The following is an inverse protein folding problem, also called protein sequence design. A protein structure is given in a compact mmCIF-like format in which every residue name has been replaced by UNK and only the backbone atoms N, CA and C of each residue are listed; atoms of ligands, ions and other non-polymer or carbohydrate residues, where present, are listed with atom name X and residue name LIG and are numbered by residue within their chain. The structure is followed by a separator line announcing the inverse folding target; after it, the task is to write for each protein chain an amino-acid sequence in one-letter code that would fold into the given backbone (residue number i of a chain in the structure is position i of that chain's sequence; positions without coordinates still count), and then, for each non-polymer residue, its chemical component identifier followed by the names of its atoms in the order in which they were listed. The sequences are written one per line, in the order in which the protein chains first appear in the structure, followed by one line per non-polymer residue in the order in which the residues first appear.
data_IF_957381455026
#
_entry.id   IF_957381455026
#
_cell.length_a   1.000
_cell.length_b   1.000
_cell.length_c   1.000
_cell.angle_alpha   90.00
_cell.angle_beta   90.00
_cell.angle_gamma   90.00
#
_symmetry.space_group_name_H-M   'P 1'
#
loop_
_entity.id
_entity.type
_entity.pdbx_description
1 polymer ?
#
# COMPACT_ATOMS: atom_id res chain seq x y z
N UNK A 1 -32.27 -12.98 -6.00
CA UNK A 1 -32.33 -11.59 -5.93
C UNK A 1 -32.34 -11.66 -3.99
N UNK A 2 -31.03 -10.92 -3.90
CA UNK A 2 -30.91 -10.55 -2.46
C UNK A 2 -31.94 -9.60 -2.04
N UNK A 3 -33.28 -9.74 -1.15
CA UNK A 3 -33.76 -8.61 -0.77
C UNK A 3 -32.65 -7.90 0.26
N UNK A 4 -32.85 -6.89 -0.14
CA UNK A 4 -31.54 -5.69 0.36
C UNK A 4 -32.49 -4.46 1.13
N UNK A 5 -33.83 -4.56 1.51
CA UNK A 5 -34.51 -3.78 2.16
C UNK A 5 -34.76 -4.29 3.42
N UNK A 6 -34.54 -5.69 3.87
CA UNK A 6 -34.98 -6.34 4.96
C UNK A 6 -33.72 -6.57 6.06
N UNK A 7 -32.14 -6.55 5.62
CA UNK A 7 -31.48 -6.52 6.32
C UNK A 7 -30.63 -5.33 6.63
N UNK A 8 -30.74 -5.22 8.60
CA UNK A 8 -29.96 -4.37 9.02
C UNK A 8 -28.73 -4.49 8.79
N UNK A 9 -28.06 -3.46 8.40
CA UNK A 9 -26.50 -3.40 8.52
C UNK A 9 -26.20 -4.45 9.30
N UNK A 10 -25.10 -5.21 9.46
CA UNK A 10 -24.40 -5.92 10.64
C UNK A 10 -23.57 -4.83 11.58
N UNK A 11 -23.61 -4.74 12.98
CA UNK A 11 -23.37 -4.01 14.03
C UNK A 11 -21.70 -3.36 13.52
N UNK A 12 -21.32 -4.58 12.93
CA UNK A 12 -19.34 -3.85 12.80
C UNK A 12 -19.52 -2.66 11.57
N UNK A 13 -20.98 -2.91 11.01
CA UNK A 13 -21.19 -1.45 9.76
C UNK A 13 -20.72 0.08 10.60
N UNK A 14 -21.58 -0.05 11.90
CA UNK A 14 -21.52 1.35 12.17
C UNK A 14 -20.69 1.91 13.10
N UNK A 15 -19.60 1.18 13.21
CA UNK A 15 -18.19 1.37 13.63
C UNK A 15 -17.36 1.89 12.34
N UNK A 16 -17.62 1.43 10.93
CA UNK A 16 -17.05 1.75 10.28
C UNK A 16 -17.38 2.93 9.00
N UNK A 17 -18.84 3.29 9.56
CA UNK A 17 -18.96 4.62 8.97
C UNK A 17 -17.99 5.41 8.55
N UNK A 18 -17.28 6.10 7.47
CA UNK A 18 -16.81 7.09 7.31
C UNK A 18 -17.52 8.55 7.88
N UNK A 19 -17.17 9.02 8.88
CA UNK A 19 -17.37 9.95 9.92
C UNK A 19 -16.70 11.90 8.89
N UNK A 20 -17.16 12.49 8.95
CA UNK A 20 -17.19 13.71 8.49
C UNK A 20 -16.46 14.62 9.97
N UNK A 21 -15.38 14.87 9.56
CA UNK A 21 -14.29 15.42 10.44
C UNK A 21 -13.98 17.24 10.07
N UNK A 22 -15.26 18.12 10.46
CA UNK A 22 -15.03 19.43 9.96
C UNK A 22 -12.84 19.92 10.63
N UNK A 23 -12.53 21.16 9.40
CA UNK A 23 -11.06 21.21 9.48
C UNK A 23 -11.67 22.27 11.00
N UNK A 24 -10.53 21.91 12.21
CA UNK A 24 -10.37 22.75 12.95
C UNK A 24 -10.38 24.26 12.43
N UNK A 25 -10.93 24.90 13.52
CA UNK A 25 -10.67 26.58 13.76
C UNK A 25 -9.75 27.20 13.95
N UNK A 26 -8.64 27.16 13.38
CA UNK A 26 -6.96 27.78 13.63
C UNK A 26 -6.88 29.47 13.43
N UNK A 27 -5.51 29.69 13.89
CA UNK A 27 -5.34 30.56 13.87
C UNK A 27 -4.91 30.87 11.80
N UNK A 28 -4.91 31.99 11.44
CA UNK A 28 -4.62 32.44 9.83
C UNK A 28 -2.92 31.28 9.92
N UNK A 29 -1.89 31.66 10.59
CA UNK A 29 -0.92 30.82 10.56
C UNK A 29 -0.83 29.36 10.87
N UNK A 30 -1.68 29.15 11.65
CA UNK A 30 -1.78 27.41 11.66
C UNK A 30 -2.31 26.72 10.83
N UNK A 31 -3.17 27.95 10.38
CA UNK A 31 -4.02 27.13 9.35
C UNK A 31 -3.01 26.87 7.72
N UNK A 32 -2.17 27.87 7.39
CA UNK A 32 -1.39 28.08 6.13
C UNK A 32 -0.45 26.74 6.45
N UNK A 33 0.36 27.24 7.65
CA UNK A 33 1.31 25.75 7.93
C UNK A 33 0.65 24.08 7.95
N UNK A 34 -0.53 23.84 8.39
CA UNK A 34 -1.74 22.76 8.43
C UNK A 34 -1.54 22.47 7.03
N UNK A 35 -2.22 23.35 6.01
CA UNK A 35 -2.50 23.27 4.62
C UNK A 35 -1.18 22.89 3.85
N UNK A 36 -0.25 23.58 4.03
CA UNK A 36 1.29 23.68 3.65
C UNK A 36 1.74 21.91 3.97
N UNK A 37 1.39 21.59 5.01
CA UNK A 37 1.96 20.06 5.66
C UNK A 37 1.05 18.88 4.97
N UNK A 38 -0.12 19.47 4.73
CA UNK A 38 -1.16 18.58 3.87
C UNK A 38 -0.60 18.03 2.41
N UNK A 39 -0.29 19.44 1.96
CA UNK A 39 0.52 19.17 0.51
C UNK A 39 1.57 18.66 0.08
N UNK A 40 2.65 19.17 1.01
CA UNK A 40 4.03 18.49 1.45
C UNK A 40 3.57 16.76 1.18
N UNK A 41 2.83 16.31 2.20
CA UNK A 41 2.65 15.03 2.15
C UNK A 41 1.72 13.71 1.05
N UNK A 42 0.67 15.00 0.09
CA UNK A 42 0.19 14.68 -1.23
C UNK A 42 1.30 14.85 -2.06
N UNK A 43 2.12 15.52 -1.69
CA UNK A 43 2.74 15.36 -3.27
C UNK A 43 4.34 14.68 -2.76
N UNK A 44 5.06 14.30 -1.61
CA UNK A 44 5.03 12.73 -1.54
C UNK A 44 5.35 11.58 -1.84
N UNK A 45 3.78 11.25 -1.24
CA UNK A 45 2.50 10.25 -2.36
C UNK A 45 2.72 10.19 -3.53
N UNK A 46 2.63 11.53 -4.21
CA UNK A 46 2.83 11.33 -5.76
C UNK A 46 3.76 11.27 -6.35
N UNK A 47 4.99 11.89 -5.48
CA UNK A 47 6.39 11.52 -6.23
C UNK A 47 6.77 9.76 -5.88
N UNK A 48 6.35 9.44 -4.80
CA UNK A 48 6.19 7.50 -4.61
C UNK A 48 5.63 6.83 -5.85
N UNK A 49 4.69 7.12 -5.90
CA UNK A 49 3.67 6.75 -7.29
C UNK A 49 4.62 6.90 -8.83
N UNK A 50 5.00 8.27 -9.22
CA UNK A 50 6.01 7.73 -10.14
C UNK A 50 7.37 7.53 -9.64
N UNK A 51 7.86 7.01 -9.20
CA UNK A 51 9.12 6.56 -8.40
C UNK A 51 8.55 5.00 -8.41
N UNK A 52 7.33 4.34 -8.52
CA UNK A 52 7.02 2.89 -8.39
C UNK A 52 6.86 2.71 -10.14
N UNK A 53 5.93 3.95 -11.16
CA UNK A 53 5.48 3.40 -12.25
C UNK A 53 7.02 3.59 -13.06
N UNK A 54 8.13 4.18 -12.72
CA UNK A 54 9.52 4.42 -13.08
C UNK A 54 10.31 3.01 -12.80
N UNK A 55 9.76 2.24 -11.73
CA UNK A 55 10.97 1.36 -11.38
C UNK A 55 12.19 1.91 -10.68
N UNK A 56 12.13 2.93 -9.86
CA UNK A 56 13.12 3.74 -9.31
C UNK A 56 12.89 3.22 -7.41
N UNK A 57 12.47 1.87 -7.32
CA UNK A 57 12.69 1.40 -5.63
C UNK A 57 13.39 1.97 -4.72
N UNK A 58 14.27 1.85 -5.43
CA UNK A 58 15.74 2.56 -4.08
C UNK A 58 15.53 3.24 -4.14
N UNK A 59 15.42 4.43 -5.18
CA UNK A 59 15.18 5.92 -4.61
C UNK A 59 14.20 6.11 -3.98
N UNK A 60 12.97 6.06 -4.19
CA UNK A 60 12.12 5.78 -3.26
C UNK A 60 12.32 5.45 -1.69
N UNK A 61 12.87 4.20 -1.55
CA UNK A 61 13.33 4.25 -0.22
C UNK A 61 14.61 5.04 0.20
N UNK A 62 15.41 5.55 -0.61
CA UNK A 62 16.27 6.36 0.07
C UNK A 62 15.90 7.98 0.35
N UNK A 63 15.08 8.69 -0.32
CA UNK A 63 14.78 9.69 -0.63
C UNK A 63 13.42 10.32 0.52
N UNK A 64 12.64 9.18 0.29
CA UNK A 64 10.73 9.26 0.54
C UNK A 64 10.72 8.71 2.31
N UNK A 65 11.38 7.32 2.53
CA UNK A 65 11.42 6.99 3.62
C UNK A 65 11.71 7.41 4.76
N UNK A 66 11.78 7.00 5.94
CA UNK A 66 12.50 7.55 7.22
C UNK A 66 14.07 7.06 7.34
N UNK A 67 14.87 7.80 7.72
CA UNK A 67 16.24 7.36 8.09
C UNK A 67 16.66 7.16 9.20
N UNK A 68 15.98 7.84 10.16
CA UNK A 68 16.73 8.38 11.41
C UNK A 68 16.52 6.93 12.46
N UNK A 69 17.43 6.25 13.02
CA UNK A 69 17.26 4.78 13.18
C UNK A 69 16.13 4.50 14.22
N UNK A 70 15.87 5.39 14.75
CA UNK A 70 14.62 4.83 15.85
C UNK A 70 13.08 4.67 15.09
N UNK A 71 13.11 5.54 13.61
CA UNK A 71 11.85 5.19 12.60
C UNK A 71 12.31 4.29 12.02
N UNK A 72 13.65 3.97 11.39
CA UNK A 72 13.98 3.12 10.55
C UNK A 72 13.69 1.48 10.64
N UNK A 73 14.06 1.57 11.89
CA UNK A 73 13.42 -0.11 12.77
C UNK A 73 12.01 -0.78 12.75
N UNK A 74 11.37 0.54 12.74
CA UNK A 74 9.85 0.38 13.16
C UNK A 74 8.75 0.37 11.78
N UNK A 75 9.84 1.29 10.45
CA UNK A 75 9.29 1.40 9.47
C UNK A 75 8.86 0.02 8.93
N UNK A 76 7.51 0.23 8.16
CA UNK A 76 6.76 -1.13 7.49
C UNK A 76 6.10 -1.09 6.20
N UNK A 77 6.20 -1.95 5.47
CA UNK A 77 5.30 -1.98 4.07
C UNK A 77 3.96 -3.45 4.57
N UNK A 78 3.03 -2.97 4.30
CA UNK A 78 2.19 -3.82 4.50
C UNK A 78 1.54 -4.00 3.25
N UNK A 79 0.61 -5.32 3.14
CA UNK A 79 -0.05 -5.78 2.30
C UNK A 79 -1.45 -7.07 2.78
N UNK A 80 -1.93 -7.28 2.40
CA UNK A 80 -3.00 -8.82 2.76
C UNK A 80 -2.35 -9.83 3.17
N UNK A 81 -1.22 -9.74 2.86
CA UNK A 81 -0.57 -10.95 3.34
C UNK A 81 0.12 -10.50 4.72
N UNK A 82 0.49 -9.33 4.85
CA UNK A 82 1.51 -9.42 5.76
C UNK A 82 2.17 -7.83 5.85
N UNK A 83 3.08 -7.83 7.06
CA UNK A 83 4.28 -6.88 7.05
C UNK A 83 5.85 -7.30 6.91
N UNK A 84 6.64 -6.25 6.01
CA UNK A 84 7.93 -6.12 5.96
C UNK A 84 8.13 -5.15 6.94
N UNK A 85 8.64 -5.23 8.33
CA UNK A 85 8.77 -4.81 9.49
C UNK A 85 10.28 -4.67 9.82
N UNK A 86 10.75 -2.72 9.80
CA UNK A 86 12.22 -2.52 9.35
C UNK A 86 12.24 -2.37 8.10
N UNK A 87 12.46 -0.87 8.44
CA UNK A 87 13.19 -0.73 7.08
C UNK A 87 14.07 -1.63 5.72
N UNK A 88 15.35 -2.19 7.34
CA UNK A 88 15.61 -3.23 6.14
C UNK A 88 14.67 -4.26 5.42
N UNK A 89 14.35 -4.69 6.33
CA UNK A 89 12.81 -5.91 5.55
C UNK A 89 12.71 -5.52 4.37
N UNK A 90 11.94 -4.20 4.60
CA UNK A 90 11.18 -3.01 3.52
C UNK A 90 12.26 -3.08 2.27
N UNK A 91 13.46 -2.88 2.60
CA UNK A 91 14.28 -2.76 1.68
C UNK A 91 14.43 -4.39 0.65
N UNK A 92 14.75 -5.68 1.25
CA UNK A 92 14.78 -6.90 1.07
C UNK A 92 13.70 -7.53 0.45
N UNK A 93 12.51 -6.84 0.75
CA UNK A 93 11.39 -7.20 -0.38
C UNK A 93 11.47 -6.72 -1.39
N UNK A 94 11.22 -5.36 -1.07
CA UNK A 94 10.34 -4.29 -1.93
C UNK A 94 11.60 -3.52 -3.17
N UNK A 95 12.49 -4.17 -2.62
CA UNK A 95 14.00 -3.39 -3.53
C UNK A 95 14.55 -4.79 -4.03
N UNK A 96 15.40 -5.66 -3.27
CA UNK A 96 16.18 -6.69 -3.74
C UNK A 96 15.47 -7.46 -4.22
N UNK A 97 14.71 -8.26 -3.51
CA UNK A 97 13.62 -9.63 -4.00
C UNK A 97 12.80 -9.04 -5.34
N UNK A 98 12.46 -7.72 -5.23
CA UNK A 98 11.97 -7.59 -6.59
C UNK A 98 12.61 -7.47 -7.75
N UNK A 99 13.82 -6.78 -7.73
CA UNK A 99 14.90 -6.51 -8.99
C UNK A 99 15.32 -7.72 -9.45
N UNK A 100 15.81 -8.72 -8.22
CA UNK A 100 16.14 -10.21 -8.61
C UNK A 100 15.33 -10.98 -9.41
N UNK A 101 13.63 -10.94 -9.11
CA UNK A 101 12.47 -11.34 -10.00
C UNK A 101 12.75 -10.97 -11.40
N UNK A 102 13.20 -9.61 -11.56
CA UNK A 102 12.51 -8.80 -12.91
C UNK A 102 14.07 -9.71 -13.55
N UNK A 103 15.23 -9.61 -13.05
CA UNK A 103 16.41 -10.46 -13.48
C UNK A 103 16.05 -11.95 -14.07
N UNK A 104 15.73 -12.31 -13.39
CA UNK A 104 15.07 -13.76 -13.87
C UNK A 104 14.12 -13.78 -14.49
N UNK A 105 13.15 -12.91 -14.83
CA UNK A 105 11.93 -12.90 -15.69
C UNK A 105 13.17 -12.78 -17.04
N UNK A 106 13.67 -11.36 -17.10
CA UNK A 106 14.59 -11.17 -18.37
C UNK A 106 15.51 -12.43 -18.46
N UNK A 107 15.95 -12.86 -17.93
CA UNK A 107 16.78 -13.59 -18.79
C UNK A 107 16.23 -15.05 -19.19
N UNK A 108 14.91 -15.64 -18.49
CA UNK A 108 14.01 -16.54 -19.24
C UNK A 108 13.88 -16.25 -20.37
N UNK A 109 13.23 -15.07 -20.62
CA UNK A 109 12.67 -14.13 -21.40
C UNK A 109 13.77 -14.81 -23.25
N UNK A 110 15.02 -13.77 -22.72
CA UNK A 110 15.81 -13.47 -23.00
C UNK A 110 16.50 -15.02 -24.11
N UNK A 111 16.62 -16.01 -23.34
CA UNK A 111 16.77 -17.69 -23.46
C UNK A 111 16.19 -18.07 -24.20
N UNK A 112 14.68 -17.83 -23.91
CA UNK A 112 13.45 -18.48 -25.25
C UNK A 112 13.38 -17.59 -26.24
N UNK A 113 13.82 -16.31 -26.71
CA UNK A 113 13.40 -15.58 -27.77
C UNK A 113 15.18 -16.05 -28.28
N UNK A 114 15.72 -16.71 -27.69
CA UNK A 114 17.19 -16.63 -28.67
C UNK A 114 18.00 -15.12 -28.88
N UNK A 115 18.03 -14.14 -27.72
CA UNK A 115 18.30 -13.05 -28.20
C UNK A 115 19.11 -12.56 -26.85
N UNK A 116 20.57 -11.96 -26.79
CA UNK A 116 21.13 -11.53 -26.04
C UNK A 116 20.54 -10.53 -25.04
N UNK A 117 20.97 -10.95 -23.68
CA UNK A 117 20.51 -10.27 -22.37
C UNK A 117 20.67 -9.08 -22.40
N UNK A 118 19.88 -7.63 -22.32
CA UNK A 118 20.75 -6.70 -22.41
C UNK A 118 19.37 -5.99 -21.07
N UNK A 119 19.82 -5.46 -19.99
CA UNK A 119 19.30 -4.69 -19.39
C UNK A 119 18.61 -3.42 -19.49
N UNK A 120 18.80 -2.76 -20.38
CA UNK A 120 17.88 -2.06 -21.15
C UNK A 120 16.16 -2.35 -21.55
N UNK A 121 16.33 -4.02 -21.70
CA UNK A 121 15.36 -4.43 -21.76
C UNK A 121 14.41 -4.81 -20.16
N UNK A 122 14.64 -4.81 -19.05
CA UNK A 122 14.68 -5.00 -17.20
C UNK A 122 12.99 -4.60 -17.86
N UNK A 123 12.83 -3.55 -18.14
CA UNK A 123 11.16 -3.25 -18.05
C UNK A 123 10.43 -3.58 -19.26
N UNK A 124 10.81 -4.38 -20.27
CA UNK A 124 10.19 -5.00 -21.24
C UNK A 124 8.45 -5.70 -20.51
N UNK A 125 7.35 -5.53 -21.27
CA UNK A 125 6.51 -6.18 -20.76
C UNK A 125 5.91 -5.84 -19.71
N UNK A 126 6.69 -5.44 -18.51
CA UNK A 126 6.65 -4.69 -17.12
C UNK A 126 6.03 -3.55 -17.04
N UNK A 127 4.89 -3.14 -16.41
CA UNK A 127 4.46 -2.33 -15.72
C UNK A 127 3.91 -2.47 -14.07
N UNK A 128 4.22 -0.98 -13.61
CA UNK A 128 3.36 -0.98 -12.21
C UNK A 128 2.70 0.85 -11.81
N UNK A 129 1.51 0.83 -12.34
CA UNK A 129 1.05 2.17 -11.89
C UNK A 129 0.16 2.24 -11.56
N UNK A 130 0.01 2.72 -10.21
CA UNK A 130 -0.61 3.04 -9.04
C UNK A 130 -1.28 4.72 -8.98
N UNK A 131 -1.98 5.12 -9.71
CA UNK A 131 -2.33 6.78 -9.54
C UNK A 131 -3.30 6.63 -8.28
N UNK A 132 -2.67 7.69 -7.61
CA UNK A 132 -3.20 8.04 -6.30
C UNK A 132 -5.31 9.23 -6.68
N UNK A 133 -5.86 8.61 -6.12
CA UNK A 133 -7.25 9.50 -6.14
C UNK A 133 -8.11 9.85 -4.59
N UNK A 134 -9.00 10.34 -4.60
CA UNK A 134 -9.74 10.89 -3.11
C UNK A 134 -8.98 10.84 -2.24
N UNK A 135 -7.70 11.65 -2.07
CA UNK A 135 -7.05 11.56 -0.65
C UNK A 135 -7.47 11.84 0.60
N UNK A 136 -7.60 11.22 1.89
CA UNK A 136 -7.86 12.17 2.66
C UNK A 136 -6.44 12.43 3.76
N UNK A 137 -6.14 13.15 4.22
CA UNK A 137 -4.70 13.48 4.41
C UNK A 137 -5.06 14.52 6.34
N UNK A 138 -4.71 13.62 7.40
CA UNK A 138 -4.69 14.30 8.60
C UNK A 138 -3.33 14.38 9.09
N UNK A 139 -3.54 15.90 9.61
CA UNK A 139 -1.95 16.20 10.46
C UNK A 139 -2.28 16.05 12.03
N UNK A 140 -1.38 15.42 12.71
CA UNK A 140 -1.43 15.35 14.22
C UNK A 140 -1.38 16.71 14.82
N UNK A 141 -2.34 16.76 15.83
CA UNK A 141 -2.45 18.40 16.34
C UNK A 141 -0.58 18.73 16.83
N UNK A 142 0.30 17.95 16.98
CA UNK A 142 1.61 18.13 17.88
C UNK A 142 2.20 18.78 16.25
N UNK A 143 1.65 18.68 15.19
CA UNK A 143 2.37 18.93 14.08
C UNK A 143 3.42 18.09 13.18
N UNK A 144 4.00 16.44 14.13
CA UNK A 144 5.07 15.73 13.73
C UNK A 144 4.63 14.87 12.89
N UNK A 145 3.26 14.59 12.84
CA UNK A 145 3.28 13.18 11.98
C UNK A 145 2.04 13.46 11.05
N UNK A 146 1.90 12.62 10.05
CA UNK A 146 0.40 12.69 9.26
C UNK A 146 0.11 11.16 9.13
N UNK A 147 -1.61 11.37 8.98
CA UNK A 147 -1.56 10.15 8.47
C UNK A 147 -2.57 10.40 7.09
N UNK A 148 -2.18 9.63 5.89
CA UNK A 148 -3.40 9.50 4.71
C UNK A 148 -3.73 8.08 4.42
N UNK A 149 -4.62 8.57 3.54
CA UNK A 149 -5.05 7.36 2.50
C UNK A 149 -6.10 7.93 1.17
N UNK A 150 -5.71 7.02 0.38
CA UNK A 150 -6.25 6.74 -1.14
C UNK A 150 -6.78 5.47 -1.70
N UNK A 151 -7.57 5.87 -2.65
CA UNK A 151 -7.98 5.21 -3.52
C UNK A 151 -7.28 4.91 -4.94
N UNK A 152 -6.49 3.80 -5.45
CA UNK A 152 -6.22 3.52 -6.84
C UNK A 152 -6.55 2.44 -7.41
N UNK A 153 -7.11 2.82 -8.83
CA UNK A 153 -7.16 1.78 -9.71
C UNK A 153 -5.93 1.36 -10.23
N UNK A 154 -4.89 0.91 -9.77
CA UNK A 154 -3.85 0.13 -10.85
C UNK A 154 -4.04 -0.74 -11.60
N UNK A 155 -2.61 -0.56 -12.40
CA UNK A 155 -2.46 -1.98 -13.36
C UNK A 155 -1.08 -2.31 -13.13
N UNK A 156 -0.88 -3.18 -13.22
CA UNK A 156 0.26 -4.48 -13.46
C UNK A 156 0.54 -5.37 -14.60
N UNK A 157 1.29 -4.61 -14.97
CA UNK A 157 1.56 -6.19 -16.26
C UNK A 157 3.63 -6.87 -16.25
N UNK A 158 3.05 -8.06 -15.76
CA UNK A 158 4.74 -8.84 -16.10
C UNK A 158 5.00 -9.29 -16.99
N UNK A 159 5.86 -9.50 -17.73
CA UNK A 159 6.96 -10.69 -18.54
C UNK A 159 6.65 -12.13 -18.51
N UNK A 160 6.32 -12.97 -18.96
CA UNK A 160 5.69 -14.45 -19.10
C UNK A 160 6.76 -14.70 -19.19
N UNK A 161 7.38 -16.24 -19.19
CA UNK A 161 8.11 -16.98 -20.24
C UNK A 161 8.21 -17.08 -21.19
N UNK A 162 6.48 -17.24 -22.20
CA UNK A 162 6.57 -17.21 -23.01
C UNK A 162 6.88 -16.00 -24.41
N UNK A 163 7.17 -15.08 -23.60
CA UNK A 163 7.61 -13.72 -24.28
C UNK A 163 6.61 -12.80 -24.15
N UNK A 164 5.37 -13.24 -23.89
CA UNK A 164 3.52 -12.34 -23.68
C UNK A 164 3.82 -11.31 -22.51
N UNK A 165 2.77 -10.37 -21.92
CA UNK A 165 2.90 -9.57 -21.15
C UNK A 165 1.23 -10.43 -20.36
N UNK A 166 1.52 -10.51 -19.21
CA UNK A 166 0.22 -10.51 -18.28
C UNK A 166 0.11 -9.54 -17.82
N UNK A 167 -1.27 -9.16 -17.62
CA UNK A 167 -2.25 -7.51 -17.11
C UNK A 167 -2.96 -8.01 -15.89
N UNK A 168 -3.06 -7.32 -15.27
CA UNK A 168 -3.56 -7.12 -13.71
C UNK A 168 -4.29 -5.74 -13.44
N UNK A 169 -5.60 -5.61 -13.42
CA UNK A 169 -6.37 -4.61 -12.67
C UNK A 169 -6.62 -4.43 -11.23
N UNK A 170 -6.00 -3.88 -10.50
CA UNK A 170 -5.96 -3.82 -8.78
C UNK A 170 -6.65 -2.58 -8.49
N UNK A 171 -7.69 -3.05 -7.58
CA UNK A 171 -8.70 -2.06 -6.89
C UNK A 171 -7.72 -2.03 -5.36
N UNK A 172 -7.38 -0.88 -5.52
CA UNK A 172 -7.06 -0.84 -4.18
C UNK A 172 -7.08 0.33 -2.66
N UNK A 173 -6.38 0.41 -1.61
CA UNK A 173 -6.82 1.35 -0.92
C UNK A 173 -5.23 1.31 -0.38
N UNK A 174 -4.84 2.89 -0.38
CA UNK A 174 -3.18 2.94 0.00
C UNK A 174 -3.44 3.75 1.02
N UNK A 175 -3.09 3.43 2.42
CA UNK A 175 -2.94 4.18 3.64
C UNK A 175 -1.19 4.35 3.83
N UNK A 176 -0.91 5.37 4.73
CA UNK A 176 0.25 5.42 5.11
C UNK A 176 0.10 6.08 6.53
N UNK A 177 1.27 6.09 7.19
CA UNK A 177 1.68 6.98 8.20
C UNK A 177 2.89 7.77 7.38
N UNK A 178 3.04 9.54 8.10
CA UNK A 178 4.46 10.03 7.85
C UNK A 178 4.85 10.50 8.90
N UNK A 179 6.09 10.84 9.50
CA UNK A 179 6.81 11.23 10.50
C UNK A 179 7.89 12.66 9.99
N UNK A 180 7.88 13.27 10.90
CA UNK A 180 8.96 14.38 10.50
C UNK A 180 10.16 14.03 10.92
N UNK A 181 11.19 14.16 9.89
CA UNK A 181 12.63 13.97 10.07
C UNK A 181 13.62 15.19 9.22
N UNK A 182 14.17 15.93 10.13
CA UNK A 182 14.81 17.36 9.68
C UNK A 182 13.44 18.43 9.34
N UNK A 183 12.61 18.33 9.92
CA UNK A 183 11.53 19.13 9.63
C UNK A 183 10.50 18.81 8.33
N UNK A 184 10.94 17.74 7.46
CA UNK A 184 9.91 17.23 6.47
C UNK A 184 9.32 15.80 6.64
N UNK A 185 8.25 15.68 6.40
CA UNK A 185 7.87 14.22 6.20
C UNK A 185 8.59 13.46 5.18
N UNK A 186 8.39 12.14 6.09
CA UNK A 186 8.99 10.74 5.58
C UNK A 186 7.87 9.71 5.52
N UNK A 187 8.00 9.46 4.65
CA UNK A 187 7.23 7.81 4.95
C UNK A 187 7.81 6.51 6.07
N UNK A 188 6.74 6.36 6.64
CA UNK A 188 6.67 5.41 8.07
C UNK A 188 6.27 4.04 7.51
N UNK A 189 4.86 4.12 7.75
CA UNK A 189 4.40 3.32 7.50
C UNK A 189 3.42 3.22 5.75
N UNK A 190 3.30 2.24 5.54
CA UNK A 190 2.65 2.22 3.75
C UNK A 190 1.72 0.52 4.15
N UNK A 191 0.21 0.76 3.88
CA UNK A 191 -0.32 -0.41 3.43
C UNK A 191 -1.17 -0.41 2.41
N UNK A 192 -0.69 -1.30 1.16
CA UNK A 192 -1.33 -1.42 0.15
C UNK A 192 -2.89 -2.74 0.01
N UNK A 193 -3.42 -2.27 0.63
CA UNK A 193 -4.55 -2.97 0.85
C UNK A 193 -5.10 -3.44 -0.95
N UNK A 194 -5.13 -4.06 -1.42
CA UNK A 194 -6.01 -5.06 -2.35
C UNK A 194 -7.10 -5.66 -2.07
N UNK A 195 -8.15 -4.77 -2.58
CA UNK A 195 -9.72 -4.87 -2.38
C UNK A 195 -10.33 -5.81 -3.56
N UNK A 196 -9.33 -5.79 -4.52
CA UNK A 196 -10.00 -6.80 -5.93
C UNK A 196 -8.73 -6.72 -6.97
N UNK A 197 -8.63 -7.67 -7.61
CA UNK A 197 -7.76 -8.01 -8.95
C UNK A 197 -8.51 -8.87 -9.66
N UNK A 198 -8.49 -8.75 -10.65
CA UNK A 198 -8.57 -9.41 -12.28
C UNK A 198 -7.60 -9.03 -13.28
N UNK A 199 -7.95 -10.41 -13.59
CA UNK A 199 -6.79 -10.17 -15.30
C UNK A 199 -7.21 -9.39 -16.22
N UNK A 200 -6.58 -8.93 -16.94
CA UNK A 200 -6.44 -7.66 -18.24
C UNK A 200 -7.21 -8.86 -19.31
N UNK A 201 -8.69 -7.83 -19.75
CA UNK A 201 -9.01 -8.86 -20.70
C UNK A 201 -10.21 -9.65 -20.73
N UNK A 202 -10.15 -9.93 -19.16
CA UNK A 202 -11.34 -10.81 -19.13
C UNK A 202 -12.23 -10.15 -18.69
N UNK A 203 -13.72 -10.59 -18.89
CA UNK A 203 -15.19 -9.93 -17.98
C UNK A 203 -14.79 -10.00 -16.36
N UNK A 204 -15.50 -8.73 -15.86
CA UNK A 204 -15.54 -9.08 -14.55
C UNK A 204 -16.79 -9.74 -13.95
N UNK A 205 -16.34 -10.92 -13.25
CA UNK A 205 -17.11 -11.79 -12.96
C UNK A 205 -16.29 -12.53 -11.76
N UNK A 206 -17.04 -13.53 -11.01
CA UNK A 206 -16.74 -14.03 -10.07
C UNK A 206 -15.83 -15.11 -10.04
N UNK A 207 -15.14 -15.12 -11.29
CA UNK A 207 -14.25 -16.79 -11.80
C UNK A 207 -13.24 -15.54 -12.17
N UNK A 208 -12.82 -14.58 -11.85
CA UNK A 208 -11.92 -13.95 -12.00
C UNK A 208 -11.24 -13.28 -11.00
N UNK A 209 -11.80 -13.27 -10.21
CA UNK A 209 -11.53 -13.18 -8.60
C UNK A 209 -10.30 -13.73 -8.20
N UNK A 210 -8.96 -13.69 -7.78
CA UNK A 210 -8.33 -13.92 -7.15
C UNK A 210 -7.90 -14.26 -6.04
N UNK A 211 -8.72 -15.31 -5.04
CA UNK A 211 -8.29 -15.45 -3.47
C UNK A 211 -7.45 -15.14 -3.05
N UNK A 212 -6.97 -14.40 -2.15
CA UNK A 212 -5.91 -14.10 -1.53
C UNK A 212 -5.11 -15.36 -0.23
N UNK A 213 -6.19 -16.37 -0.48
CA UNK A 213 -5.79 -17.49 0.62
C UNK A 213 -5.22 -18.77 -0.95
N UNK A 214 -5.13 -18.38 -1.88
CA UNK A 214 -4.40 -19.05 -2.45
C UNK A 214 -2.94 -19.06 -2.11
N UNK A 215 -2.57 -20.21 -1.24
CA UNK A 215 -0.85 -20.19 -1.01
C UNK A 215 0.06 -19.97 -2.11
N UNK A 216 -0.31 -20.01 -3.44
CA UNK A 216 0.62 -20.21 -4.45
C UNK A 216 0.83 -18.44 -4.81
N UNK A 217 -0.21 -17.61 -4.29
CA UNK A 217 -0.03 -15.99 -4.20
C UNK A 217 0.68 -15.29 -2.60
N UNK A 218 1.06 -16.25 -1.85
CA UNK A 218 1.65 -16.37 -0.38
C UNK A 218 2.87 -16.02 -0.98
N UNK A 219 3.42 -17.24 -1.99
CA UNK A 219 4.95 -17.34 -1.76
C UNK A 219 5.27 -15.92 -3.14
N UNK A 220 4.30 -15.96 -4.06
CA UNK A 220 4.53 -14.60 -4.63
C UNK A 220 5.25 -13.13 -4.19
N UNK A 221 4.40 -13.16 -3.16
CA UNK A 221 4.55 -11.90 -1.82
C UNK A 221 5.54 -12.19 -1.30
N UNK A 222 6.58 -12.93 -1.46
CA UNK A 222 7.81 -13.63 -0.22
C UNK A 222 7.33 -13.62 1.01
N UNK A 223 8.17 -13.74 2.00
CA UNK A 223 7.96 -14.42 3.15
C UNK A 223 8.20 -13.01 4.31
N UNK A 224 6.26 -12.10 4.58
CA UNK A 224 6.44 -11.22 5.04
C UNK A 224 7.32 -10.90 6.89
N UNK A 225 7.45 -10.65 7.73
CA UNK A 225 8.31 -10.72 8.76
C UNK A 225 7.11 -11.12 9.96
N UNK A 226 5.89 -10.14 9.29
CA UNK A 226 4.54 -10.62 10.13
C UNK A 226 3.57 -11.02 9.17
N UNK A 227 3.26 -12.16 9.07
CA UNK A 227 2.38 -12.52 8.20
C UNK A 227 1.03 -12.91 8.52
N UNK A 228 0.17 -12.06 7.75
CA UNK A 228 -1.21 -12.26 7.62
C UNK A 228 -2.07 -12.42 6.79
N UNK A 229 -3.01 -13.01 6.85
CA UNK A 229 -4.24 -13.56 5.78
C UNK A 229 -5.56 -12.11 6.22
N UNK A 230 -5.56 -11.18 6.13
CA UNK A 230 -6.55 -10.15 6.34
C UNK A 230 -7.42 -10.43 5.23
N UNK A 231 -7.40 -10.86 4.10
CA UNK A 231 -8.50 -10.82 3.24
C UNK A 231 -9.43 -11.83 2.83
N UNK A 232 -10.75 -11.63 2.98
CA UNK A 232 -11.50 -13.04 3.09
C UNK A 232 -12.82 -12.02 2.53
N UNK A 233 -12.81 -13.23 1.22
CA UNK A 233 -14.05 -12.61 0.09
C UNK A 233 -15.57 -12.27 0.80
N UNK A 234 -15.88 -12.81 2.10
CA UNK A 234 -17.04 -12.50 2.47
C UNK A 234 -17.00 -11.33 3.36
N UNK A 235 -15.89 -10.51 3.55
CA UNK A 235 -16.09 -9.29 4.18
C UNK A 235 -15.27 -7.98 3.62
N UNK A 236 -15.08 -8.15 2.17
CA UNK A 236 -13.97 -7.06 1.67
C UNK A 236 -14.27 -5.63 1.87
N UNK A 237 -15.72 -5.43 1.42
CA UNK A 237 -16.07 -4.02 1.53
C UNK A 237 -16.84 -3.88 3.01
N UNK A 238 -17.09 -4.92 3.50
CA UNK A 238 -17.51 -4.70 5.29
C UNK A 238 -16.43 -4.32 5.98
N UNK A 239 -15.30 -4.38 6.19
CA UNK A 239 -14.24 -4.32 7.37
C UNK A 239 -14.06 -3.04 7.47
N UNK A 240 -13.81 -2.17 6.19
CA UNK A 240 -13.58 -0.96 5.69
C UNK A 240 -12.11 -0.43 6.40
N UNK A 241 -11.25 -1.75 5.99
CA UNK A 241 -9.71 -1.83 6.31
C UNK A 241 -8.91 -1.41 5.11
N UNK A 242 -7.82 -0.94 5.55
CA UNK A 242 -7.53 -0.07 6.11
C UNK A 242 -8.75 1.47 6.72
N UNK A 243 -8.62 1.63 7.87
CA UNK A 243 -9.41 2.71 8.03
C UNK A 243 -9.42 3.97 7.66
N UNK A 244 -10.76 5.03 7.13
CA UNK A 244 -10.08 6.25 7.41
C UNK A 244 -9.24 6.80 8.53
N UNK A 245 -8.43 7.85 8.24
CA UNK A 245 -7.73 8.25 9.05
C UNK A 245 -8.67 10.02 10.16
N UNK A 246 -8.73 9.40 11.05
CA UNK A 246 -9.46 10.45 11.97
C UNK A 246 -8.50 11.63 12.89
N UNK A 247 -9.05 12.64 13.26
CA UNK A 247 -8.43 13.70 14.06
C UNK A 247 -7.41 12.95 15.05
N UNK A 248 -6.45 13.32 15.45
CA UNK A 248 -5.68 12.86 16.61
C UNK A 248 -4.59 13.77 17.11
N UNK A 249 -3.79 13.10 18.17
CA UNK A 249 -3.07 14.63 19.07
C UNK A 249 -1.57 13.92 18.27
N UNK A 250 -1.38 12.98 18.36
CA UNK A 250 0.19 12.10 17.96
C UNK A 250 0.13 10.84 17.69
N UNK A 251 0.94 10.89 16.71
CA UNK A 251 1.38 9.69 16.70
C UNK A 251 1.84 8.27 17.31
N UNK A 252 0.77 7.30 17.52
CA UNK A 252 1.31 6.16 18.51
C UNK A 252 1.51 4.58 17.62
N UNK A 253 1.53 3.97 18.21
CA UNK A 253 1.78 2.52 17.80
C UNK A 253 0.42 1.75 17.62
N UNK A 254 -0.61 2.21 18.68
CA UNK A 254 -1.84 1.73 18.34
C UNK A 254 -3.29 2.08 17.64
N UNK A 255 -2.50 4.06 17.82
CA UNK A 255 -3.35 4.41 15.96
C UNK A 255 -2.74 4.40 14.40
N UNK A 256 -1.59 3.68 14.56
CA UNK A 256 -0.66 4.06 13.07
C UNK A 256 -1.29 2.85 12.39
N UNK A 257 -0.62 3.05 11.29
CA UNK A 257 -1.00 1.44 9.86
C UNK A 257 -0.26 0.57 10.10
N UNK A 258 0.97 0.41 11.01
CA UNK A 258 1.98 -0.02 11.18
C UNK A 258 1.17 -1.41 11.66
N UNK A 259 2.18 -2.57 11.69
CA UNK A 259 1.36 -3.90 12.65
C UNK A 259 0.85 -3.98 13.58
N UNK A 260 1.31 -2.84 14.57
CA UNK A 260 0.67 -2.79 15.81
C UNK A 260 -0.35 -1.93 16.05
N UNK A 261 -0.84 -0.94 15.30
CA UNK A 261 -2.01 -0.65 14.69
C UNK A 261 -3.54 -1.78 14.22
N UNK A 262 -2.73 -2.46 13.40
CA UNK A 262 -3.65 -3.59 12.86
C UNK A 262 -4.67 -3.97 13.63
N UNK A 263 -5.94 -4.18 13.40
CA UNK A 263 -6.93 -4.28 14.57
C UNK A 263 -6.87 -5.93 14.99
N UNK A 264 -6.50 -6.38 13.67
CA UNK A 264 -5.97 -8.19 13.82
C UNK A 264 -5.08 -8.69 14.76
N UNK A 265 -3.85 -7.89 14.93
CA UNK A 265 -2.92 -8.55 15.35
C UNK A 265 -2.77 -7.67 17.25
N UNK A 266 -4.21 -7.03 17.36
CA UNK A 266 -3.82 -6.38 18.91
C UNK A 266 -4.76 -7.48 19.36
N UNK A 267 -5.44 -8.54 19.29
CA UNK A 267 -5.81 -9.52 19.83
C UNK A 267 -4.78 -10.93 20.58
N UNK A 268 -3.72 -10.02 19.88
CA UNK A 268 -2.39 -11.57 19.99
C UNK A 268 -2.81 -13.23 19.40
N UNK A 269 -3.74 -13.34 18.52
CA UNK A 269 -3.92 -14.61 17.94
C UNK A 269 -3.75 -14.47 16.39
N UNK A 270 -2.55 -13.57 16.03
CA UNK A 270 -1.70 -14.08 15.12
C UNK A 270 -0.37 -14.15 14.78
N UNK A 271 0.37 -14.22 16.03
CA UNK A 271 1.82 -14.80 15.87
C UNK A 271 1.74 -16.39 16.66
#
# INVERSE_FOLDING_TARGET
MIDWTTKKAPAWFEHNVPKHYPLPRLSDADMIQMVTDIEEVRDLMSLRSYYQAADLRQKELDELWVSEPIHAAKASYGSNYGYYYGKSEVQRWYVDEFQAKRKAQLKTYCEKQGVPEDEKLLGAGCMYMCPLSTSIVRIAKDGQSAKGIWYSIGQQSDLKEDGTASGLWMYLKICADFVKEDGKFKLYHIVVANDQNYQAGTKYDADTYIDPKDDALAVEFGNPTIPMNVHDNTYNWADNYPPMPEPYDTLTPENSYGPEGHPMLKGGKGV
#
